data_IF_246947584194
#
_entry.id   IF_246947584194
#
_cell.length_a   1.000
_cell.length_b   1.000
_cell.length_c   1.000
_cell.angle_alpha   90.00
_cell.angle_beta   90.00
_cell.angle_gamma   90.00
#
_symmetry.space_group_name_H-M   'P 1'
#
loop_
_entity.id
_entity.type
_entity.pdbx_description
1 polymer ?
#
# COMPACT_ATOMS: atom_id res chain seq x y z
N UNK A 1 82.48 -28.83 70.48
CA UNK A 1 81.36 -28.10 70.56
C UNK A 1 80.16 -28.43 69.36
N UNK A 2 79.70 -29.62 69.15
CA UNK A 2 78.83 -30.16 69.81
C UNK A 2 77.65 -29.71 70.05
N UNK A 3 76.72 -29.20 69.22
CA UNK A 3 75.72 -29.89 69.46
C UNK A 3 74.21 -29.98 68.23
N UNK A 4 73.89 -31.62 68.03
CA UNK A 4 72.60 -31.67 67.63
C UNK A 4 71.89 -32.33 68.88
N UNK A 5 70.66 -32.12 68.83
CA UNK A 5 69.49 -33.45 68.57
C UNK A 5 68.68 -33.22 67.60
N UNK A 6 68.57 -34.04 66.72
CA UNK A 6 67.41 -35.48 66.76
C UNK A 6 65.63 -35.07 67.22
N UNK A 7 65.00 -35.89 66.28
CA UNK A 7 63.75 -35.86 65.26
C UNK A 7 62.15 -35.64 66.21
N UNK A 8 62.07 -35.25 65.31
CA UNK A 8 60.50 -35.53 65.74
C UNK A 8 59.77 -36.21 64.34
N UNK A 9 59.68 -37.47 64.08
CA UNK A 9 58.81 -38.52 63.68
C UNK A 9 57.22 -38.49 63.92
N UNK A 10 56.22 -37.89 63.75
CA UNK A 10 54.63 -38.09 63.81
C UNK A 10 53.74 -37.53 62.61
N UNK A 11 52.67 -39.06 62.00
CA UNK A 11 51.69 -38.85 61.54
C UNK A 11 51.83 -38.89 60.12
N UNK A 12 51.57 -40.20 59.33
CA UNK A 12 51.66 -40.65 58.15
C UNK A 12 49.76 -40.27 58.77
N UNK A 13 48.83 -39.59 58.23
CA UNK A 13 47.56 -39.72 57.80
C UNK A 13 46.87 -39.44 56.92
N UNK A 14 46.46 -40.01 56.12
CA UNK A 14 44.86 -39.10 55.64
C UNK A 14 45.10 -38.50 53.71
N UNK A 15 45.01 -39.13 52.89
CA UNK A 15 43.81 -39.00 51.95
C UNK A 15 44.00 -38.46 50.79
N UNK A 16 44.18 -39.05 49.82
CA UNK A 16 43.50 -39.07 48.16
C UNK A 16 44.25 -37.45 47.68
N UNK A 17 44.95 -37.34 47.35
CA UNK A 17 45.04 -36.84 45.40
C UNK A 17 43.88 -36.48 44.75
N UNK A 18 43.06 -36.13 45.25
CA UNK A 18 41.55 -35.72 44.33
C UNK A 18 41.77 -34.64 43.72
N UNK A 19 42.30 -35.12 42.24
CA UNK A 19 42.31 -33.92 41.02
C UNK A 19 41.29 -33.66 40.85
N UNK A 20 40.91 -32.30 41.59
CA UNK A 20 39.96 -31.29 41.54
C UNK A 20 39.53 -31.44 39.75
N UNK A 21 38.32 -31.34 39.39
CA UNK A 21 37.94 -30.90 38.38
C UNK A 21 37.68 -29.58 38.36
N UNK A 22 38.36 -28.87 37.79
CA UNK A 22 38.73 -27.54 37.26
C UNK A 22 37.79 -27.91 36.19
N UNK A 23 36.68 -27.19 36.43
CA UNK A 23 35.53 -27.04 35.99
C UNK A 23 35.74 -25.48 35.48
N UNK A 24 35.78 -24.86 34.54
CA UNK A 24 35.85 -23.32 34.30
C UNK A 24 34.66 -23.03 34.52
N UNK A 25 35.19 -22.32 36.12
CA UNK A 25 33.78 -21.43 35.88
C UNK A 25 33.67 -20.17 35.13
N UNK A 26 32.83 -19.96 34.36
CA UNK A 26 32.62 -18.93 33.12
C UNK A 26 32.63 -17.32 34.29
N UNK A 27 33.74 -16.92 33.58
CA UNK A 27 33.76 -15.59 34.36
C UNK A 27 32.58 -14.24 34.14
N UNK A 28 31.72 -13.44 34.65
CA UNK A 28 30.93 -12.90 34.47
C UNK A 28 31.59 -11.62 32.84
N UNK A 29 32.66 -11.86 33.15
CA UNK A 29 33.34 -11.29 31.37
C UNK A 29 33.30 -11.83 30.12
N UNK A 30 33.71 -13.31 30.76
CA UNK A 30 33.57 -14.39 29.48
C UNK A 30 31.89 -14.18 28.99
N UNK A 31 30.86 -14.01 29.94
CA UNK A 31 29.42 -14.01 29.73
C UNK A 31 28.84 -12.51 28.88
N UNK A 32 29.87 -11.35 29.47
CA UNK A 32 29.20 -10.53 28.79
C UNK A 32 30.05 -10.11 27.21
N UNK A 33 30.68 -10.83 27.37
CA UNK A 33 32.13 -10.92 25.49
C UNK A 33 30.79 -11.47 24.83
N UNK A 34 30.60 -13.02 25.34
CA UNK A 34 29.77 -13.57 24.17
C UNK A 34 28.20 -13.02 24.37
N UNK A 35 27.73 -12.37 24.77
CA UNK A 35 26.24 -11.95 25.22
C UNK A 35 26.60 -10.79 23.88
N UNK A 36 27.90 -9.89 24.09
CA UNK A 36 28.10 -8.68 23.42
C UNK A 36 28.68 -9.00 22.00
N UNK A 37 28.99 -10.07 21.91
CA UNK A 37 28.97 -10.91 19.99
C UNK A 37 27.76 -11.08 19.47
N UNK A 38 26.88 -11.86 20.17
CA UNK A 38 25.59 -12.33 19.87
C UNK A 38 25.00 -10.87 19.33
N UNK A 39 25.03 -9.63 20.36
CA UNK A 39 24.36 -8.30 19.67
C UNK A 39 24.92 -7.82 18.50
N UNK A 40 26.23 -8.15 18.38
CA UNK A 40 26.94 -7.45 17.10
C UNK A 40 26.67 -8.28 15.97
N UNK A 41 25.99 -9.67 16.24
CA UNK A 41 25.68 -10.63 14.99
C UNK A 41 24.26 -9.91 14.62
N UNK A 42 22.98 -10.15 15.94
CA UNK A 42 22.30 -9.54 15.55
C UNK A 42 21.97 -8.46 14.90
N UNK A 43 22.50 -6.75 15.49
CA UNK A 43 22.99 -6.00 14.66
C UNK A 43 23.16 -6.21 13.62
N UNK A 44 23.85 -6.69 12.89
CA UNK A 44 24.39 -6.86 11.48
C UNK A 44 23.19 -7.46 10.93
N UNK A 45 22.68 -8.88 11.19
CA UNK A 45 21.81 -9.55 10.62
C UNK A 45 20.46 -9.21 10.31
N UNK A 46 19.81 -7.86 11.04
CA UNK A 46 18.09 -7.56 10.99
C UNK A 46 18.38 -6.83 9.54
N UNK A 47 18.79 -5.71 9.60
CA UNK A 47 19.20 -4.58 8.21
C UNK A 47 19.02 -5.30 6.99
N UNK A 48 19.63 -7.17 6.78
CA UNK A 48 19.79 -7.50 5.93
C UNK A 48 18.64 -8.54 5.33
N UNK A 49 18.04 -8.68 7.10
CA UNK A 49 16.52 -9.52 6.82
C UNK A 49 15.62 -8.89 6.21
N UNK A 50 15.80 -7.72 6.61
CA UNK A 50 14.40 -6.44 6.06
C UNK A 50 14.52 -6.26 4.39
N UNK A 51 16.12 -6.27 4.18
CA UNK A 51 15.85 -6.14 2.40
C UNK A 51 16.04 -7.10 1.76
N UNK A 52 15.96 -8.46 2.33
CA UNK A 52 15.87 -9.70 1.96
C UNK A 52 13.98 -10.28 1.88
N UNK A 53 13.25 -9.50 2.70
CA UNK A 53 11.96 -9.55 3.16
C UNK A 53 11.64 -8.70 1.92
N UNK A 54 11.73 -7.51 1.42
CA UNK A 54 11.34 -6.43 0.61
C UNK A 54 12.05 -7.06 -0.68
N UNK A 55 12.65 -7.53 -1.04
CA UNK A 55 13.12 -8.11 -2.54
C UNK A 55 11.94 -9.00 -2.55
N UNK A 56 11.62 -10.09 -1.30
CA UNK A 56 10.55 -11.23 -1.64
C UNK A 56 9.39 -10.93 -1.56
N UNK A 57 8.88 -9.62 -1.71
CA UNK A 57 7.64 -8.75 -1.58
C UNK A 57 7.24 -8.27 -2.94
N UNK A 58 8.53 -7.82 -3.45
CA UNK A 58 8.58 -7.36 -4.70
C UNK A 58 8.71 -8.53 -5.78
N UNK A 59 9.08 -10.00 -5.69
CA UNK A 59 9.79 -10.56 -6.75
C UNK A 59 7.93 -11.57 -6.39
N UNK A 60 6.94 -11.83 -5.45
CA UNK A 60 5.74 -11.86 -5.53
C UNK A 60 4.64 -11.45 -5.77
N UNK A 61 4.92 -9.67 -5.82
CA UNK A 61 3.95 -8.60 -6.44
C UNK A 61 4.15 -9.02 -7.78
N UNK A 62 5.36 -8.96 -8.39
CA UNK A 62 5.80 -9.47 -9.68
C UNK A 62 5.09 -10.66 -10.56
N UNK A 63 5.30 -11.50 -9.62
CA UNK A 63 4.94 -13.11 -9.95
C UNK A 63 2.99 -13.29 -9.78
N UNK A 64 2.65 -12.37 -9.20
CA UNK A 64 0.89 -12.05 -8.95
C UNK A 64 0.57 -11.05 -10.65
N UNK A 65 1.56 -10.34 -10.85
CA UNK A 65 0.67 -9.46 -12.23
C UNK A 65 1.19 -10.41 -13.29
N UNK A 66 2.34 -11.22 -13.05
CA UNK A 66 2.25 -12.25 -13.80
C UNK A 66 1.54 -13.17 -14.63
N UNK A 67 0.82 -13.48 -13.45
CA UNK A 67 -0.37 -14.48 -13.30
C UNK A 67 -1.87 -13.94 -13.88
N UNK A 68 -2.16 -12.79 -13.54
CA UNK A 68 -2.88 -11.74 -13.90
C UNK A 68 -2.63 -11.66 -15.62
N UNK A 69 -1.07 -11.31 -16.13
CA UNK A 69 -0.90 -11.14 -17.46
C UNK A 69 -1.01 -12.03 -18.32
N UNK A 70 -0.88 -13.53 -18.05
CA UNK A 70 -0.99 -14.82 -18.47
C UNK A 70 -2.22 -14.83 -18.56
N UNK A 71 -3.66 -14.56 -17.29
CA UNK A 71 -4.78 -15.04 -17.31
C UNK A 71 -5.81 -13.78 -18.43
N UNK A 72 -4.99 -12.61 -18.52
CA UNK A 72 -5.30 -11.59 -19.78
C UNK A 72 -5.35 -12.16 -21.37
N UNK A 73 -3.65 -12.80 -21.77
CA UNK A 73 -3.64 -13.58 -22.56
C UNK A 73 -4.39 -14.83 -22.93
N UNK A 74 -4.12 -15.81 -22.04
CA UNK A 74 -5.78 -16.90 -22.24
C UNK A 74 -6.86 -16.33 -22.40
N UNK A 75 -7.72 -15.09 -21.80
CA UNK A 75 -9.04 -14.96 -22.65
C UNK A 75 -8.70 -14.20 -23.54
N UNK A 76 -8.19 -13.71 -24.13
CA UNK A 76 -7.74 -12.84 -25.21
C UNK A 76 -7.90 -14.23 -26.63
N UNK A 77 -6.89 -15.26 -26.25
CA UNK A 77 -6.47 -16.23 -27.33
C UNK A 77 -8.21 -16.85 -27.35
N UNK A 78 -8.87 -16.78 -26.33
CA UNK A 78 -9.89 -18.06 -26.37
C UNK A 78 -11.21 -17.09 -27.13
N UNK A 79 -11.43 -15.74 -26.41
CA UNK A 79 -12.50 -14.75 -27.05
C UNK A 79 -12.23 -13.73 -28.43
N UNK A 80 -11.03 -13.19 -28.72
CA UNK A 80 -10.09 -12.57 -29.75
C UNK A 80 -9.74 -11.00 -29.32
N UNK A 81 -10.26 -11.16 -28.19
CA UNK A 81 -10.07 -9.29 -27.59
C UNK A 81 -10.19 -9.18 -25.91
N UNK A 82 -9.68 -8.35 -25.01
CA UNK A 82 -9.36 -8.52 -23.46
C UNK A 82 -10.87 -8.22 -23.31
N UNK A 83 -11.04 -9.02 -21.59
CA UNK A 83 -11.83 -8.61 -21.57
C UNK A 83 -12.91 -6.97 -21.16
N UNK A 84 -14.06 -6.88 -20.94
CA UNK A 84 -14.88 -5.86 -21.01
C UNK A 84 -14.04 -5.51 -19.14
N UNK A 85 -14.12 -3.90 -19.49
CA UNK A 85 -13.71 -3.60 -18.37
C UNK A 85 -15.17 -3.95 -17.24
N UNK A 86 -16.12 -3.06 -17.56
CA UNK A 86 -17.30 -3.38 -16.79
C UNK A 86 -18.79 -3.89 -17.82
N UNK A 87 -19.38 -4.68 -17.62
CA UNK A 87 -20.46 -5.40 -18.47
C UNK A 87 -21.55 -4.40 -17.97
N UNK A 88 -21.97 -3.50 -18.71
CA UNK A 88 -22.89 -3.14 -18.37
C UNK A 88 -24.37 -2.80 -19.20
N UNK A 89 -25.30 -3.48 -18.62
CA UNK A 89 -26.30 -3.73 -19.41
C UNK A 89 -27.03 -2.34 -20.04
N UNK A 90 -28.15 -2.75 -21.00
CA UNK A 90 -29.12 -1.26 -21.57
C UNK A 90 -29.40 -0.27 -20.13
N UNK A 91 -29.95 -1.34 -19.29
CA UNK A 91 -30.77 -0.57 -18.33
C UNK A 91 -29.86 -0.02 -17.32
N UNK A 92 -28.56 0.19 -17.44
CA UNK A 92 -27.54 0.82 -16.75
C UNK A 92 -27.27 -0.63 -15.40
N UNK A 93 -27.44 -1.37 -15.24
CA UNK A 93 -27.61 -2.69 -14.58
C UNK A 93 -25.47 -2.92 -14.87
N UNK A 94 -25.37 -2.88 -14.11
CA UNK A 94 -23.56 -3.20 -13.73
C UNK A 94 -23.82 -4.92 -13.83
N UNK A 95 -23.36 -5.65 -14.54
CA UNK A 95 -23.34 -7.09 -14.45
C UNK A 95 -21.63 -7.02 -14.15
N UNK A 96 -20.38 -7.94 -14.82
CA UNK A 96 -19.16 -8.31 -13.88
C UNK A 96 -17.75 -7.77 -14.93
N UNK A 97 -16.96 -7.57 -14.10
CA UNK A 97 -16.01 -6.79 -14.34
C UNK A 97 -14.66 -7.57 -15.43
N UNK A 98 -13.24 -7.08 -15.97
CA UNK A 98 -12.79 -7.92 -16.08
C UNK A 98 -11.97 -8.66 -14.99
N UNK A 99 -12.03 -8.22 -13.71
CA UNK A 99 -11.70 -9.41 -12.46
C UNK A 99 -12.46 -10.45 -12.79
N UNK A 100 -13.60 -10.32 -12.48
CA UNK A 100 -14.57 -11.88 -12.57
C UNK A 100 -14.37 -12.72 -13.94
N UNK A 101 -14.38 -11.78 -14.35
CA UNK A 101 -14.28 -12.63 -16.09
C UNK A 101 -12.99 -13.06 -16.52
N UNK A 102 -11.87 -12.97 -15.37
CA UNK A 102 -10.63 -13.54 -15.92
C UNK A 102 -9.92 -14.87 -14.84
N UNK A 103 -10.77 -15.03 -13.67
CA UNK A 103 -11.24 -15.77 -12.78
C UNK A 103 -10.95 -17.53 -13.24
N UNK A 104 -11.76 -17.56 -14.22
CA UNK A 104 -11.37 -19.35 -14.52
C UNK A 104 -9.82 -19.44 -15.04
N UNK A 105 -9.19 -18.41 -15.32
CA UNK A 105 -7.76 -18.48 -16.13
C UNK A 105 -6.92 -18.15 -15.26
N UNK A 106 -7.10 -17.71 -13.83
CA UNK A 106 -6.73 -17.95 -12.43
C UNK A 106 -6.23 -19.28 -11.82
N UNK A 107 -6.31 -19.98 -11.20
CA UNK A 107 -5.60 -21.26 -10.38
C UNK A 107 -6.87 -20.95 -9.06
N UNK A 108 -8.00 -20.66 -9.74
CA UNK A 108 -9.41 -20.28 -8.67
C UNK A 108 -10.93 -20.84 -9.36
N UNK A 109 -10.80 -21.99 -10.14
CA UNK A 109 -11.81 -22.70 -10.53
C UNK A 109 -12.96 -22.43 -9.78
N UNK A 110 -12.83 -23.14 -8.80
CA UNK A 110 -13.68 -23.40 -7.36
C UNK A 110 -14.57 -21.69 -7.64
N UNK A 111 -14.16 -20.91 -7.50
CA UNK A 111 -14.34 -19.65 -6.95
C UNK A 111 -15.79 -19.29 -8.03
N UNK A 112 -15.19 -19.22 -9.47
CA UNK A 112 -16.13 -19.18 -10.77
C UNK A 112 -16.84 -20.02 -10.97
N UNK A 113 -17.10 -21.20 -10.61
CA UNK A 113 -17.74 -22.00 -10.92
C UNK A 113 -19.30 -21.70 -9.83
N UNK A 114 -19.05 -21.17 -8.78
CA UNK A 114 -20.02 -20.01 -7.48
C UNK A 114 -20.85 -19.02 -8.16
N UNK A 115 -19.85 -17.83 -9.07
CA UNK A 115 -20.25 -16.98 -9.69
C UNK A 115 -21.45 -17.05 -10.44
N UNK A 116 -22.97 -16.54 -10.13
CA UNK A 116 -23.93 -16.59 -11.03
C UNK A 116 -23.90 -15.76 -12.21
N UNK A 117 -23.93 -15.74 -13.80
CA UNK A 117 -23.38 -15.01 -14.07
C UNK A 117 -23.91 -14.08 -14.85
N UNK A 118 -25.53 -14.38 -14.50
CA UNK A 118 -26.71 -13.62 -15.03
C UNK A 118 -27.20 -12.84 -14.43
N UNK A 119 -26.63 -12.84 -13.21
CA UNK A 119 -26.88 -11.95 -12.33
C UNK A 119 -25.54 -10.82 -12.37
N UNK A 120 -26.10 -9.08 -11.45
CA UNK A 120 -25.26 -8.16 -11.01
C UNK A 120 -24.41 -8.77 -9.96
N UNK A 121 -23.19 -8.09 -10.03
CA UNK A 121 -22.27 -8.77 -9.33
C UNK A 121 -22.44 -8.18 -8.04
N UNK A 122 -23.33 -7.14 -7.55
CA UNK A 122 -24.00 -6.70 -6.56
C UNK A 122 -24.95 -7.83 -5.72
N UNK A 123 -25.50 -8.95 -6.78
CA UNK A 123 -26.64 -9.42 -6.21
C UNK A 123 -26.50 -10.48 -4.99
N UNK A 124 -27.24 -10.43 -3.91
CA UNK A 124 -27.53 -11.40 -3.45
C UNK A 124 -27.12 -12.93 -3.28
N UNK A 125 -27.10 -13.61 -4.57
CA UNK A 125 -26.22 -14.40 -5.13
C UNK A 125 -25.31 -14.45 -5.41
N UNK A 126 -24.35 -13.63 -5.69
CA UNK A 126 -23.27 -13.45 -5.72
C UNK A 126 -22.47 -12.68 -4.44
N UNK A 127 -23.30 -12.43 -3.15
CA UNK A 127 -22.90 -11.49 -2.12
C UNK A 127 -21.68 -12.75 -1.16
N UNK A 128 -21.03 -14.07 -1.37
CA UNK A 128 -20.55 -14.82 -0.47
C UNK A 128 -18.81 -14.52 -1.33
N UNK A 129 -19.13 -14.40 -2.42
CA UNK A 129 -17.94 -14.30 -3.38
C UNK A 129 -17.43 -12.78 -3.18
N UNK A 130 -17.67 -12.14 -2.32
CA UNK A 130 -16.94 -10.45 -1.94
C UNK A 130 -16.15 -10.46 -0.83
N UNK A 131 -16.02 -11.51 -0.33
CA UNK A 131 -15.91 -11.88 1.04
C UNK A 131 -14.66 -13.13 0.61
N UNK A 132 -14.40 -13.60 -0.78
CA UNK A 132 -13.28 -14.80 -0.79
C UNK A 132 -12.44 -13.90 -1.99
N UNK A 133 -11.28 -14.39 -2.17
CA UNK A 133 -10.14 -13.80 -3.18
C UNK A 133 -8.92 -14.76 -4.10
N UNK A 134 -8.84 -14.64 -4.70
CA UNK A 134 -7.52 -15.51 -5.70
C UNK A 134 -6.05 -15.10 -4.48
N UNK A 135 -5.10 -15.77 -4.23
CA UNK A 135 -3.83 -15.31 -3.43
C UNK A 135 -3.35 -14.74 -4.11
N UNK A 136 -3.56 -14.17 -5.58
CA UNK A 136 -2.73 -13.27 -6.26
C UNK A 136 -3.50 -11.95 -6.62
N UNK A 137 -4.43 -11.60 -6.01
CA UNK A 137 -5.53 -10.45 -6.15
C UNK A 137 -4.73 -9.49 -5.37
N UNK A 138 -3.83 -9.64 -4.73
CA UNK A 138 -3.38 -8.68 -3.78
C UNK A 138 -1.68 -8.44 -3.65
N UNK A 139 -1.84 -7.08 -3.62
CA UNK A 139 -0.20 -6.62 -2.77
C UNK A 139 0.54 -7.40 -1.56
N UNK A 140 1.38 -7.56 -1.75
CA UNK A 140 2.19 -8.30 -0.43
C UNK A 140 2.77 -7.26 0.86
N UNK A 141 1.75 -7.23 1.82
CA UNK A 141 1.64 -6.52 2.87
C UNK A 141 1.10 -5.33 2.89
N UNK A 142 0.28 -5.57 1.79
CA UNK A 142 -1.17 -4.67 1.92
C UNK A 142 -2.27 -5.16 2.51
N UNK A 143 -3.39 -4.59 3.06
CA UNK A 143 -4.44 -4.73 3.51
C UNK A 143 -5.18 -5.72 2.19
N UNK A 144 -5.43 -7.03 3.06
CA UNK A 144 -5.95 -7.72 1.23
C UNK A 144 -7.63 -7.82 1.31
N UNK A 145 -8.16 -7.25 2.90
CA UNK A 145 -9.78 -7.09 2.92
C UNK A 145 -9.47 -5.89 3.80
N UNK A 146 -11.20 -5.72 3.51
CA UNK A 146 -11.77 -4.84 4.78
C UNK A 146 -11.96 -5.00 6.20
N UNK A 147 -12.11 -4.08 7.22
CA UNK A 147 -12.28 -4.63 8.43
C UNK A 147 -13.42 -6.14 8.70
N UNK A 148 -14.55 -5.38 7.60
CA UNK A 148 -15.88 -6.48 7.86
C UNK A 148 -15.32 -7.85 6.53
N UNK A 149 -14.25 -7.91 5.93
CA UNK A 149 -13.78 -9.17 5.00
C UNK A 149 -14.10 -8.63 3.72
N UNK A 150 -14.35 -8.16 3.28
CA UNK A 150 -14.72 -7.68 2.30
C UNK A 150 -13.18 -7.60 1.21
N UNK A 151 -13.18 -8.39 0.29
CA UNK A 151 -11.70 -8.52 -0.58
C UNK A 151 -11.39 -7.50 -1.23
N UNK A 152 -10.22 -6.98 -1.39
CA UNK A 152 -9.75 -6.10 -2.04
C UNK A 152 -9.63 -6.16 -3.38
N UNK A 153 -9.28 -5.52 -4.07
CA UNK A 153 -8.80 -5.38 -5.47
C UNK A 153 -7.27 -4.22 -5.05
N UNK A 154 -5.74 -4.96 -5.32
CA UNK A 154 -4.83 -4.14 -5.29
C UNK A 154 -4.20 -3.94 -6.72
N UNK A 155 -4.73 -3.97 -7.75
CA UNK A 155 -4.28 -4.10 -9.24
C UNK A 155 -5.95 -2.70 -9.84
N UNK A 156 -5.28 -1.88 -10.36
CA UNK A 156 -6.44 -1.33 -11.21
C UNK A 156 -6.06 -1.23 -13.01
N UNK A 157 -7.16 -1.46 -13.71
CA UNK A 157 -7.06 -1.45 -15.05
C UNK A 157 -6.68 0.20 -15.86
N UNK A 158 -6.42 -0.29 -16.86
CA UNK A 158 -6.16 0.66 -18.14
C UNK A 158 -7.52 1.39 -18.42
N UNK A 159 -8.22 2.63 -18.24
CA UNK A 159 -9.01 2.54 -18.61
C UNK A 159 -9.55 2.55 -20.25
N UNK A 160 -8.52 3.29 -21.04
CA UNK A 160 -8.48 2.81 -22.30
C UNK A 160 -8.32 0.81 -23.08
N UNK A 161 -8.11 0.18 -22.22
CA UNK A 161 -8.52 -1.22 -22.46
C UNK A 161 -9.59 -1.88 -21.87
N UNK A 162 -9.79 -0.94 -20.68
CA UNK A 162 -10.48 -2.42 -19.70
C UNK A 162 -11.86 -1.03 -19.59
N UNK A 163 -12.70 -0.57 -20.01
CA UNK A 163 -13.25 0.67 -19.69
C UNK A 163 -14.64 -0.38 -19.90
N UNK A 164 -15.78 0.34 -19.60
CA UNK A 164 -17.16 -0.30 -19.94
C UNK A 164 -17.48 -0.32 -21.02
N UNK A 165 -18.13 -2.03 -21.27
CA UNK A 165 -18.30 -2.82 -22.70
C UNK A 165 -17.58 -2.66 -23.33
N UNK A 166 -16.13 -2.27 -23.18
CA UNK A 166 -14.91 -2.60 -23.94
C UNK A 166 -15.04 -3.77 -25.11
N UNK A 167 -14.17 -3.68 -26.07
CA UNK A 167 -13.90 -5.04 -26.80
C UNK A 167 -12.58 -4.88 -27.41
N UNK A 168 -11.55 -3.94 -26.43
CA UNK A 168 -10.29 -4.46 -27.04
C UNK A 168 -9.25 -4.90 -27.77
N UNK A 169 -8.71 -5.33 -28.68
CA UNK A 169 -8.23 -6.77 -28.85
C UNK A 169 -6.41 -5.86 -29.36
N UNK A 170 -5.31 -7.18 -29.25
CA UNK A 170 -3.90 -7.05 -29.23
C UNK A 170 -3.57 -6.39 -30.67
N UNK A 171 -4.76 -5.98 -31.49
CA UNK A 171 -4.05 -5.41 -33.08
C UNK A 171 -4.71 -3.91 -33.00
N UNK A 172 -5.62 -3.49 -31.44
CA UNK A 172 -5.68 -1.91 -31.66
C UNK A 172 -4.47 -1.00 -30.68
N UNK A 173 -3.36 -1.88 -30.47
CA UNK A 173 -2.01 -1.16 -29.82
C UNK A 173 -0.97 -0.81 -31.12
N UNK A 174 -1.22 0.45 -31.47
CA UNK A 174 -0.76 0.73 -32.93
C UNK A 174 0.78 1.42 -32.08
N UNK A 175 1.09 2.02 -30.85
CA UNK A 175 2.01 2.08 -30.23
C UNK A 175 2.71 0.84 -29.65
N UNK A 176 2.44 -0.17 -30.43
CA UNK A 176 2.84 -1.72 -29.90
C UNK A 176 2.61 -2.13 -28.72
N UNK A 177 2.39 -3.58 -27.93
CA UNK A 177 1.45 -3.63 -27.03
C UNK A 177 2.81 -3.82 -25.80
N UNK A 178 4.38 -3.80 -25.96
CA UNK A 178 5.36 -3.20 -24.98
C UNK A 178 5.30 -2.14 -24.82
N UNK A 179 4.63 -0.74 -25.13
CA UNK A 179 4.34 0.37 -24.95
C UNK A 179 2.89 0.81 -24.28
N UNK A 180 2.00 -0.18 -24.02
CA UNK A 180 1.02 0.05 -23.51
C UNK A 180 0.85 -1.30 -22.42
N UNK A 181 0.27 -0.78 -21.42
CA UNK A 181 -0.11 -1.16 -20.05
C UNK A 181 -1.58 -1.98 -19.90
N UNK A 182 -1.71 -2.88 -19.30
CA UNK A 182 -3.31 -3.35 -18.57
C UNK A 182 -3.30 -3.14 -17.59
N UNK A 183 -2.40 -3.01 -16.39
CA UNK A 183 -3.37 -3.64 -15.23
C UNK A 183 -1.64 -2.47 -14.31
N UNK A 184 -2.34 -2.24 -12.91
CA UNK A 184 -0.97 -1.57 -12.69
C UNK A 184 -1.63 -1.74 -10.85
N UNK A 185 -0.50 -1.97 -10.12
CA UNK A 185 -0.46 -1.50 -8.66
C UNK A 185 -1.19 -0.19 -8.25
N UNK A 186 -2.19 -0.52 -7.38
CA UNK A 186 -2.37 0.42 -6.64
C UNK A 186 -2.19 0.36 -4.68
N UNK A 187 -1.69 1.52 -4.18
CA UNK A 187 -1.58 1.34 -3.15
C UNK A 187 -2.82 1.99 -1.88
N UNK A 188 -3.78 2.85 -2.75
CA UNK A 188 -4.52 3.49 -2.23
C UNK A 188 -5.73 3.83 -3.18
N UNK A 189 -7.31 3.84 -2.37
CA UNK A 189 -8.22 3.89 -2.81
C UNK A 189 -8.71 2.60 -3.46
N UNK A 190 -8.77 1.35 -2.80
CA UNK A 190 -8.95 0.22 -3.14
C UNK A 190 -10.60 0.11 -3.35
N UNK A 191 -10.91 -0.62 -4.45
CA UNK A 191 -12.16 -1.20 -4.64
C UNK A 191 -12.10 -2.71 -4.16
N UNK A 192 -13.83 -3.15 -4.04
CA UNK A 192 -14.21 -4.21 -3.86
C UNK A 192 -13.32 -5.12 -4.78
N UNK A 193 -13.02 -6.39 -4.71
CA UNK A 193 -12.41 -7.43 -5.97
C UNK A 193 -13.87 -7.58 -7.06
N UNK A 194 -14.47 -7.68 -6.85
CA UNK A 194 -15.55 -8.22 -7.51
C UNK A 194 -16.40 -6.35 -8.40
N UNK A 195 -16.27 -5.40 -8.04
CA UNK A 195 -16.64 -4.25 -8.82
C UNK A 195 -16.38 -4.49 -10.09
N UNK A 196 -17.17 -4.09 -10.59
CA UNK A 196 -17.39 -3.78 -12.09
C UNK A 196 -15.89 -2.93 -12.46
N UNK A 197 -16.24 -2.25 -11.87
CA UNK A 197 -15.47 -0.52 -12.69
C UNK A 197 -13.80 -0.71 -12.06
N UNK A 198 -13.22 -1.61 -11.63
CA UNK A 198 -11.86 -1.62 -11.30
C UNK A 198 -10.79 -1.10 -12.26
N UNK A 199 -11.07 0.49 -12.76
CA UNK A 199 -9.95 1.12 -13.53
C UNK A 199 -9.89 2.36 -13.25
N UNK A 200 -8.66 2.78 -13.41
CA UNK A 200 -8.29 4.45 -13.04
C UNK A 200 -7.41 4.73 -13.66
N UNK A 201 -7.62 6.07 -14.42
CA UNK A 201 -6.69 6.65 -15.08
C UNK A 201 -5.52 7.26 -14.82
N UNK A 202 -4.31 6.67 -15.14
CA UNK A 202 -2.54 7.06 -15.12
C UNK A 202 -2.68 8.74 -15.33
N UNK A 203 -3.45 9.44 -14.46
CA UNK A 203 -2.96 10.73 -14.51
C UNK A 203 -1.76 11.36 -13.49
N UNK A 204 -1.13 10.71 -12.33
CA UNK A 204 -0.67 11.16 -11.70
C UNK A 204 0.79 10.45 -11.81
N UNK A 205 2.07 11.19 -11.20
CA UNK A 205 3.31 10.34 -10.77
C UNK A 205 2.79 9.02 -10.14
N UNK A 206 3.83 7.72 -10.03
CA UNK A 206 4.06 7.12 -8.95
C UNK A 206 4.04 7.04 -7.74
N UNK A 207 2.89 6.79 -6.85
CA UNK A 207 2.67 7.34 -5.35
C UNK A 207 2.60 8.79 -5.61
N UNK A 208 1.95 9.42 -6.38
CA UNK A 208 1.76 10.80 -6.40
C UNK A 208 0.33 11.31 -6.27
N UNK A 209 0.08 10.45 -4.72
CA UNK A 209 -1.17 10.79 -3.95
C UNK A 209 -2.45 10.23 -4.41
N UNK A 210 -3.43 10.11 -3.97
CA UNK A 210 -4.90 9.40 -4.13
C UNK A 210 -5.49 8.81 -5.49
N UNK A 211 -5.74 8.01 -5.79
CA UNK A 211 -6.35 7.90 -7.33
C UNK A 211 -4.76 7.35 -8.17
N UNK A 212 -3.75 7.66 -7.83
CA UNK A 212 -2.49 7.11 -7.96
C UNK A 212 -2.46 5.99 -8.48
N UNK A 213 -1.78 5.28 -9.23
CA UNK A 213 -0.76 3.97 -8.75
C UNK A 213 0.40 3.59 -8.35
N UNK A 214 0.70 2.62 -7.80
CA UNK A 214 1.65 2.65 -7.10
C UNK A 214 1.41 1.24 -5.99
N UNK A 215 2.22 0.64 -5.25
CA UNK A 215 2.58 -0.36 -4.62
C UNK A 215 3.24 -0.46 -3.47
N UNK A 216 4.36 0.07 -3.66
CA UNK A 216 6.11 -0.23 -3.01
C UNK A 216 6.68 1.13 -2.29
N UNK A 217 7.08 1.80 -1.59
CA UNK A 217 7.63 2.60 -0.85
C UNK A 217 8.36 3.45 -2.38
N UNK A 218 9.27 2.84 -3.18
CA UNK A 218 10.20 3.28 -4.24
C UNK A 218 9.12 3.50 -5.76
N UNK A 219 8.15 2.47 -5.82
CA UNK A 219 7.32 2.94 -7.02
C UNK A 219 6.01 1.97 -6.77
N UNK A 220 5.62 2.07 -7.89
CA UNK A 220 4.92 0.57 -8.43
C UNK A 220 4.87 -0.27 -9.51
N UNK A 221 4.26 -1.56 -9.31
CA UNK A 221 4.50 -2.65 -10.70
C UNK A 221 3.54 -2.46 -11.53
N UNK A 222 3.21 -2.83 -13.47
CA UNK A 222 2.45 -2.56 -13.91
C UNK A 222 2.84 -3.39 -15.28
N UNK A 223 1.41 -4.40 -14.81
CA UNK A 223 1.52 -5.35 -16.56
C UNK A 223 0.99 -5.08 -17.73
N UNK A 224 2.34 -4.93 -18.47
CA UNK A 224 1.95 -4.75 -19.85
C UNK A 224 1.03 -5.32 -20.92
N UNK A 225 0.82 -4.97 -22.04
CA UNK A 225 -0.42 -5.94 -23.05
C UNK A 225 0.65 -7.38 -23.70
N UNK A 226 2.32 -6.76 -23.74
CA UNK A 226 2.78 -8.19 -24.11
C UNK A 226 2.59 -9.04 -22.90
N UNK A 227 2.20 -8.59 -21.74
CA UNK A 227 2.67 -9.43 -20.38
C UNK A 227 3.80 -9.76 -19.93
N UNK A 228 4.50 -8.64 -20.27
CA UNK A 228 5.88 -8.13 -19.49
C UNK A 228 5.09 -7.56 -18.40
N UNK A 229 6.22 -7.29 -17.34
CA UNK A 229 5.77 -6.41 -15.97
C UNK A 229 7.11 -5.86 -15.92
N UNK A 230 6.65 -4.55 -15.51
CA UNK A 230 7.75 -3.09 -15.65
C UNK A 230 7.15 -2.85 -14.30
N UNK A 231 8.56 -2.10 -13.62
CA UNK A 231 8.77 -1.29 -12.31
C UNK A 231 8.83 0.14 -12.88
N UNK A 232 7.94 0.82 -12.28
CA UNK A 232 8.10 2.04 -12.41
C UNK A 232 8.24 2.88 -11.39
N UNK A 233 9.39 3.63 -10.94
CA UNK A 233 10.02 3.88 -10.02
C UNK A 233 9.48 5.39 -9.47
N UNK A 234 9.14 6.00 -8.73
CA UNK A 234 8.66 7.64 -7.86
C UNK A 234 9.65 7.99 -9.11
N UNK A 235 10.83 8.40 -9.17
CA UNK A 235 11.18 9.08 -9.94
C UNK A 235 11.05 9.05 -12.03
N UNK A 236 10.30 7.97 -12.15
CA UNK A 236 9.62 8.14 -13.40
C UNK A 236 9.03 9.73 -13.89
N UNK A 237 9.82 9.96 -14.91
CA UNK A 237 9.46 11.34 -15.52
C UNK A 237 8.04 11.42 -16.00
N UNK A 238 7.39 12.91 -15.74
CA UNK A 238 5.92 12.70 -15.77
C UNK A 238 5.97 12.63 -17.30
N UNK A 239 6.80 13.30 -18.60
CA UNK A 239 6.64 12.41 -20.15
C UNK A 239 6.62 11.17 -20.56
N UNK A 240 7.12 10.18 -19.49
CA UNK A 240 6.51 8.51 -19.37
C UNK A 240 5.57 8.21 -19.11
N UNK A 241 4.69 8.91 -17.66
CA UNK A 241 3.54 8.87 -17.38
C UNK A 241 2.31 9.36 -18.31
N UNK A 242 2.68 10.54 -19.13
CA UNK A 242 1.99 11.19 -19.60
C UNK A 242 1.64 10.28 -20.94
N UNK A 243 3.00 9.99 -21.33
CA UNK A 243 2.83 8.82 -22.75
C UNK A 243 1.97 7.73 -22.41
N UNK A 244 2.18 6.85 -21.40
CA UNK A 244 1.63 6.00 -21.09
C UNK A 244 -0.33 5.42 -20.83
N UNK A 245 -0.56 7.19 -20.52
CA UNK A 245 -1.42 7.18 -19.89
C UNK A 245 -2.57 7.49 -21.77
N UNK A 246 -1.72 8.09 -22.89
CA UNK A 246 -2.88 8.27 -23.94
C UNK A 246 -2.25 6.47 -24.61
N UNK A 247 -2.71 5.95 -24.36
CA UNK A 247 -2.26 4.66 -24.97
C UNK A 247 -4.17 3.98 -26.04
N UNK A 248 -3.79 4.15 -27.40
CA UNK A 248 -5.12 3.19 -28.07
C UNK A 248 -5.68 2.08 -27.75
N UNK A 249 -6.92 2.45 -27.54
CA UNK A 249 -7.81 2.89 -27.84
C UNK A 249 -8.29 4.19 -27.20
N UNK A 250 -8.62 5.20 -27.85
CA UNK A 250 -9.07 6.53 -26.26
C UNK A 250 -10.81 6.30 -26.59
N UNK A 251 -10.79 5.62 -25.49
CA UNK A 251 -12.43 5.54 -24.80
C UNK A 251 -12.59 6.87 -24.76
N UNK A 252 -14.28 6.98 -25.13
CA UNK A 252 -14.87 7.97 -24.60
C UNK A 252 -14.70 8.73 -23.05
N UNK A 253 -14.82 9.82 -22.80
CA UNK A 253 -14.88 9.90 -21.06
C UNK A 253 -16.24 9.57 -20.61
N UNK A 254 -17.46 8.75 -20.89
CA UNK A 254 -18.08 8.52 -20.49
C UNK A 254 -17.81 6.86 -20.13
N UNK A 255 -17.36 5.91 -21.13
CA UNK A 255 -17.36 5.05 -20.92
C UNK A 255 -16.00 4.71 -20.03
N UNK A 256 -15.08 5.69 -19.82
CA UNK A 256 -14.07 5.60 -19.06
C UNK A 256 -14.45 6.31 -17.12
N UNK A 257 -15.63 6.83 -17.05
CA UNK A 257 -16.21 7.28 -16.12
C UNK A 257 -16.35 6.42 -14.63
N UNK A 258 -15.51 6.26 -13.54
CA UNK A 258 -16.02 5.40 -12.69
C UNK A 258 -17.24 5.76 -12.06
N UNK A 259 -18.27 5.22 -11.90
CA UNK A 259 -19.74 5.53 -11.42
C UNK A 259 -19.47 6.06 -9.82
N UNK A 260 -19.60 6.91 -9.20
CA UNK A 260 -19.66 7.08 -7.65
C UNK A 260 -20.64 6.44 -6.98
N UNK A 261 -19.68 5.24 -6.76
CA UNK A 261 -20.90 3.79 -5.88
C UNK A 261 -20.42 3.73 -5.22
N UNK A 262 -21.65 4.10 -3.43
CA UNK A 262 -21.49 3.41 -2.60
C UNK A 262 -21.66 1.90 -2.80
N UNK A 263 -20.30 0.93 -2.32
CA UNK A 263 -20.61 -0.52 -3.05
C UNK A 263 -21.19 -1.75 -2.23
N UNK A 264 -22.74 -1.75 -2.70
CA UNK A 264 -23.53 -2.46 -1.35
C UNK A 264 -23.53 -3.70 -2.06
N UNK A 265 -22.47 -4.28 -0.14
CA UNK A 265 -21.96 -5.94 -0.48
C UNK A 265 -23.41 -6.49 0.35
N UNK A 266 -23.03 -8.05 0.45
CA UNK A 266 -23.96 -8.68 0.57
C UNK A 266 -24.75 -7.79 2.29
N UNK A 267 -24.50 -7.93 3.15
CA UNK A 267 -24.42 -7.16 4.59
C UNK A 267 -24.08 -5.68 5.02
N UNK A 268 -24.03 -5.05 3.72
CA UNK A 268 -23.59 -3.91 4.07
C UNK A 268 -23.23 -2.73 3.07
N UNK A 269 -22.74 -1.15 3.03
CA UNK A 269 -22.49 -0.75 2.21
C UNK A 269 -20.61 0.10 2.27
N UNK A 270 -20.00 -0.20 1.48
CA UNK A 270 -18.70 0.44 1.46
C UNK A 270 -19.40 2.09 0.57
N UNK A 271 -18.75 3.24 1.57
CA UNK A 271 -19.39 4.19 0.83
C UNK A 271 -18.19 5.13 0.93
N UNK A 272 -17.97 5.82 -0.64
CA UNK A 272 -17.19 6.84 -0.44
C UNK A 272 -17.68 8.00 -0.54
N UNK A 273 -17.30 8.63 0.67
CA UNK A 273 -18.46 9.79 0.91
C UNK A 273 -16.99 10.88 0.49
N UNK A 274 -17.98 12.24 0.16
CA UNK A 274 -17.03 13.31 -0.27
C UNK A 274 -17.61 14.27 0.96
N UNK A 275 -16.56 14.59 1.62
CA UNK A 275 -16.38 15.40 2.72
C UNK A 275 -16.10 16.82 1.90
N UNK A 276 -16.76 18.21 2.22
CA UNK A 276 -16.49 19.72 1.35
C UNK A 276 -15.56 20.20 2.36
N UNK A 277 -14.44 19.99 1.75
CA UNK A 277 -13.66 21.41 2.90
C UNK A 277 -13.65 22.73 3.01
N UNK A 278 -13.39 23.11 4.48
CA UNK A 278 -13.86 24.92 4.78
C UNK A 278 -13.56 25.59 3.58
N UNK A 279 -14.53 26.68 3.15
CA UNK A 279 -13.48 27.42 2.10
C UNK A 279 -12.76 28.33 2.66
N UNK A 280 -11.60 28.68 1.95
CA UNK A 280 -10.25 29.84 2.76
C UNK A 280 -10.66 30.88 2.70
N UNK A 281 -11.73 31.36 1.49
CA UNK A 281 -11.96 32.78 1.35
C UNK A 281 -13.17 33.26 0.62
N UNK A 282 -14.24 33.83 1.14
CA UNK A 282 -15.35 34.20 0.30
C UNK A 282 -15.21 34.33 -1.31
N UNK A 283 -14.12 34.43 -1.88
CA UNK A 283 -13.78 34.81 -3.34
C UNK A 283 -13.47 33.12 -4.16
N UNK A 284 -13.93 32.37 -3.35
CA UNK A 284 -13.74 30.21 -3.78
C UNK A 284 -14.64 29.95 -3.89
N UNK A 285 -16.00 30.74 -4.33
CA UNK A 285 -17.56 30.07 -4.07
C UNK A 285 -17.39 29.72 -5.95
N UNK A 286 -16.57 30.22 -6.43
CA UNK A 286 -16.60 30.14 -8.11
C UNK A 286 -15.87 28.96 -9.10
N UNK A 287 -15.00 28.26 -7.73
CA UNK A 287 -14.66 27.02 -8.46
C UNK A 287 -15.04 25.54 -7.54
N UNK A 288 -14.61 24.28 -7.99
CA UNK A 288 -14.96 23.09 -7.64
C UNK A 288 -14.71 23.08 -6.15
N UNK A 289 -15.19 22.94 -4.88
CA UNK A 289 -14.59 23.10 -4.32
C UNK A 289 -13.93 21.95 -3.59
N UNK A 290 -12.42 22.28 -3.13
CA UNK A 290 -11.85 21.29 -2.46
C UNK A 290 -12.74 20.27 -1.17
N UNK A 291 -11.87 18.82 -1.82
CA UNK A 291 -13.36 17.56 -0.86
C UNK A 291 -12.34 16.49 -0.19
N UNK A 292 -12.22 16.41 0.96
CA UNK A 292 -12.34 14.66 0.76
C UNK A 292 -12.79 13.87 0.22
N UNK A 293 -12.15 12.86 -0.18
CA UNK A 293 -12.51 11.46 -0.25
C UNK A 293 -12.12 10.09 0.80
N UNK A 294 -12.83 9.98 1.34
CA UNK A 294 -13.29 9.67 2.36
C UNK A 294 -14.08 7.83 1.91
N UNK A 295 -12.96 6.97 2.13
CA UNK A 295 -14.14 5.64 2.12
C UNK A 295 -13.83 5.10 3.48
N UNK A 296 -15.02 4.53 3.82
CA UNK A 296 -15.93 4.49 4.97
C UNK A 296 -16.51 2.49 4.59
N UNK A 297 -15.44 1.94 5.17
CA UNK A 297 -16.03 0.68 5.48
C UNK A 297 -18.00 0.47 5.81
N UNK A 298 -18.32 -0.69 6.00
CA UNK A 298 -19.96 -1.40 6.44
C UNK A 298 -19.91 -1.05 7.98
N UNK A 299 -18.88 -0.72 8.60
CA UNK A 299 -19.19 -0.27 10.00
C UNK A 299 -19.15 0.97 10.25
N UNK A 300 -19.09 2.03 9.43
CA UNK A 300 -18.95 3.13 9.45
C UNK A 300 -17.28 3.83 10.37
N UNK A 301 -16.35 2.55 9.87
CA UNK A 301 -15.08 2.85 10.29
C UNK A 301 -14.70 3.62 8.78
N UNK A 302 -13.84 5.08 9.08
CA UNK A 302 -12.88 5.67 7.89
C UNK A 302 -11.21 4.42 7.62
N UNK A 303 -11.39 3.84 6.63
CA UNK A 303 -10.23 3.45 6.28
C UNK A 303 -9.14 4.37 5.30
N UNK A 304 -9.54 5.23 4.61
CA UNK A 304 -8.75 6.26 3.54
C UNK A 304 -9.35 7.58 3.72
N UNK A 305 -8.62 8.50 3.77
CA UNK A 305 -9.02 9.92 3.46
C UNK A 305 -8.00 10.70 2.78
N UNK A 306 -8.28 11.33 1.69
CA UNK A 306 -7.94 11.79 0.79
C UNK A 306 -8.40 13.26 0.44
N UNK A 307 -7.10 14.68 0.28
CA UNK A 307 -7.52 15.39 -0.22
C UNK A 307 -7.72 15.65 -1.68
N UNK A 308 -8.71 16.04 -2.42
CA UNK A 308 -8.42 16.62 -3.23
C UNK A 308 -8.72 18.09 -3.82
N UNK A 309 -7.73 18.60 -4.10
CA UNK A 309 -7.52 20.00 -4.26
C UNK A 309 -8.59 20.00 -5.37
N UNK A 310 -9.67 20.69 -5.56
CA UNK A 310 -10.43 21.21 -6.83
C UNK A 310 -10.08 21.90 -7.52
N UNK A 311 -9.16 21.68 -8.55
CA UNK A 311 -9.23 22.97 -10.03
C UNK A 311 -7.81 22.20 -10.34
N UNK A 312 -7.89 22.59 -11.87
CA UNK A 312 -6.38 22.94 -12.42
C UNK A 312 -5.74 24.47 -11.84
N UNK A 313 -3.91 23.50 -11.19
CA UNK A 313 -3.74 24.74 -10.72
C UNK A 313 -3.06 24.60 -9.51
N UNK A 314 -3.03 23.50 -8.64
CA UNK A 314 -2.70 23.41 -7.01
C UNK A 314 -2.71 24.25 -6.17
N UNK A 315 -3.67 25.33 -6.44
CA UNK A 315 -3.78 26.70 -5.10
C UNK A 315 -4.35 26.38 -3.52
N UNK A 316 -4.72 24.45 -3.67
CA UNK A 316 -5.83 25.01 -2.01
C UNK A 316 -4.72 23.94 -1.41
N UNK A 317 -4.43 24.87 -0.48
CA UNK A 317 -3.74 24.37 0.88
C UNK A 317 -4.68 23.85 1.77
N UNK A 318 -4.73 22.72 2.86
CA UNK A 318 -5.90 22.32 3.57
C UNK A 318 -5.44 22.98 4.98
N UNK A 319 -6.32 23.53 5.60
CA UNK A 319 -6.48 24.27 6.78
C UNK A 319 -5.96 23.18 7.79
N UNK A 320 -5.17 23.43 8.82
CA UNK A 320 -5.67 22.41 10.63
C UNK A 320 -7.08 22.69 10.80
N UNK A 321 -7.92 23.51 10.40
CA UNK A 321 -8.94 23.28 10.86
C UNK A 321 -9.81 22.44 10.05
N UNK A 322 -9.37 22.32 8.80
CA UNK A 322 -9.76 20.92 7.78
C UNK A 322 -9.51 19.84 8.29
N UNK A 323 -7.92 19.42 8.95
CA UNK A 323 -7.67 18.38 9.27
C UNK A 323 -8.02 18.61 10.33
N UNK A 324 -8.59 19.04 11.38
CA UNK A 324 -9.26 18.72 12.57
C UNK A 324 -10.91 18.47 12.41
N UNK A 325 -11.18 18.92 11.66
CA UNK A 325 -12.64 18.56 11.35
C UNK A 325 -12.93 17.61 11.08
N UNK A 326 -12.15 16.82 10.10
CA UNK A 326 -11.68 15.16 9.82
C UNK A 326 -11.36 14.39 10.47
N UNK A 327 -10.26 14.77 11.44
CA UNK A 327 -10.16 14.19 13.11
C UNK A 327 -11.34 14.11 13.33
N UNK A 328 -11.48 15.22 13.73
CA UNK A 328 -12.66 14.99 14.61
C UNK A 328 -14.03 14.03 14.72
N UNK A 329 -14.25 13.85 13.12
CA UNK A 329 -15.67 13.26 12.58
C UNK A 329 -14.76 11.54 12.33
N UNK A 330 -14.09 11.28 11.89
CA UNK A 330 -13.02 9.92 10.99
C UNK A 330 -12.08 9.75 12.56
N UNK A 331 -11.94 9.56 13.82
CA UNK A 331 -10.92 9.01 14.99
C UNK A 331 -10.16 7.47 14.25
N UNK A 332 -10.74 6.73 13.48
CA UNK A 332 -10.13 5.68 13.52
C UNK A 332 -9.78 5.81 11.84
N UNK A 333 -9.87 6.98 11.47
CA UNK A 333 -8.61 6.58 10.21
C UNK A 333 -7.59 5.90 9.78
N UNK A 334 -7.13 5.11 9.17
CA UNK A 334 -5.97 4.16 8.73
C UNK A 334 -5.21 4.85 8.12
N UNK A 335 -5.58 5.77 7.23
CA UNK A 335 -4.62 6.34 6.37
C UNK A 335 -5.03 7.56 5.58
N UNK A 336 -3.76 8.47 5.69
CA UNK A 336 -4.49 9.79 5.94
C UNK A 336 -3.24 10.68 4.65
N UNK A 337 -3.81 10.79 3.10
CA UNK A 337 -3.08 11.21 2.38
C UNK A 337 -3.47 12.78 2.06
N UNK A 338 -2.47 13.50 2.07
CA UNK A 338 -2.07 15.26 2.07
C UNK A 338 -0.86 15.43 1.34
N UNK A 339 -1.20 14.84 -0.04
CA UNK A 339 0.28 14.44 -0.97
C UNK A 339 0.48 16.62 -0.99
N UNK A 340 0.19 16.91 -0.80
CA UNK A 340 0.52 18.18 -1.50
C UNK A 340 0.60 19.64 -0.27
N UNK A 341 1.10 18.48 1.25
CA UNK A 341 1.02 19.59 2.26
C UNK A 341 2.80 19.03 3.02
N UNK A 342 2.88 20.53 3.00
CA UNK A 342 4.46 21.01 3.72
C UNK A 342 3.98 20.65 5.19
N UNK A 343 4.19 19.72 6.31
CA UNK A 343 4.05 19.57 7.79
C UNK A 343 5.18 20.69 8.07
N UNK A 344 4.05 21.65 8.61
CA UNK A 344 4.86 22.80 9.36
C UNK A 344 4.44 22.76 11.30
N UNK A 345 4.46 23.44 11.86
CA UNK A 345 4.52 23.07 13.30
C UNK A 345 2.83 23.47 13.63
N UNK A 346 1.97 24.57 12.66
CA UNK A 346 0.62 24.56 12.47
C UNK A 346 -0.46 23.38 12.69
N UNK A 347 0.22 22.57 11.53
CA UNK A 347 -0.33 20.96 11.55
C UNK A 347 -0.36 20.02 12.06
N UNK A 348 1.00 19.85 13.05
CA UNK A 348 1.06 18.75 14.44
C UNK A 348 0.11 18.49 15.47
N UNK A 349 -0.59 19.63 15.65
CA UNK A 349 -1.32 19.27 16.65
C UNK A 349 -2.60 18.74 16.60
N UNK A 350 -2.99 18.92 14.79
CA UNK A 350 -3.75 18.34 14.81
C UNK A 350 -3.89 16.87 14.20
N UNK A 351 -2.56 16.83 13.87
CA UNK A 351 -2.32 14.48 13.21
C UNK A 351 -2.55 13.77 14.49
N UNK A 352 -1.75 14.33 15.60
CA UNK A 352 -2.28 13.55 17.30
C UNK A 352 -3.69 12.99 17.36
N UNK A 353 -4.79 13.72 16.78
CA UNK A 353 -6.27 13.29 17.28
C UNK A 353 -6.10 12.49 16.28
N UNK A 354 -5.76 11.74 15.31
CA UNK A 354 -6.11 10.47 14.37
C UNK A 354 -5.09 9.45 15.66
N UNK A 355 -6.11 8.64 16.04
CA UNK A 355 -5.72 7.52 17.23
C UNK A 355 -5.38 6.07 16.50
N UNK A 356 -5.75 5.97 14.98
CA UNK A 356 -5.55 4.30 14.32
C UNK A 356 -4.59 4.85 13.17
N UNK A 357 -4.16 5.78 12.83
CA UNK A 357 -3.26 6.43 11.96
C UNK A 357 -2.24 6.06 11.26
N UNK A 358 -2.07 4.80 10.62
CA UNK A 358 -0.80 3.48 10.30
C UNK A 358 0.05 4.19 8.86
N UNK A 359 -0.80 5.10 7.92
CA UNK A 359 0.11 5.83 7.03
C UNK A 359 -0.23 6.96 6.94
N UNK A 360 0.27 7.97 6.67
CA UNK A 360 0.66 9.50 6.40
C UNK A 360 1.28 9.59 5.57
N UNK A 361 0.65 10.00 4.05
CA UNK A 361 1.56 10.29 3.20
C UNK A 361 1.10 12.45 3.10
N UNK A 362 2.52 12.69 2.65
CA UNK A 362 2.65 14.05 2.59
C UNK A 362 3.36 14.93 1.91
N UNK A 363 3.34 16.10 1.22
CA UNK A 363 4.79 16.30 0.32
C UNK A 363 5.59 16.29 1.42
N UNK A 364 6.03 16.98 2.08
CA UNK A 364 7.59 17.59 2.75
C UNK A 364 7.34 17.92 4.18
N UNK A 365 8.58 17.76 5.38
CA UNK A 365 8.11 17.97 6.59
C UNK A 365 9.12 19.05 6.68
N UNK A 366 8.37 20.09 7.93
CA UNK A 366 9.67 21.56 8.02
C UNK A 366 9.42 21.69 9.49
N UNK A 367 9.53 20.59 10.33
CA UNK A 367 9.79 20.84 11.84
C UNK A 367 10.62 20.77 12.57
N UNK A 368 10.90 21.43 13.84
CA UNK A 368 11.69 20.88 15.04
C UNK A 368 12.05 19.62 15.72
N UNK A 369 12.80 19.14 15.92
CA UNK A 369 13.47 18.13 16.57
C UNK A 369 11.83 17.93 17.85
N UNK A 370 11.88 18.30 18.76
CA UNK A 370 10.63 18.92 19.61
C UNK A 370 9.40 18.02 18.93
N UNK A 371 9.00 19.10 17.94
CA UNK A 371 7.67 18.75 17.13
C UNK A 371 7.62 17.27 16.47
N UNK A 372 8.74 16.63 16.11
CA UNK A 372 8.43 15.48 15.82
C UNK A 372 8.08 14.46 16.43
N UNK A 373 8.97 14.78 17.85
CA UNK A 373 8.41 13.68 18.80
C UNK A 373 6.79 13.59 18.83
N UNK A 374 6.14 14.97 18.58
CA UNK A 374 4.44 14.83 18.75
C UNK A 374 3.81 14.38 17.32
N UNK A 375 4.57 14.09 16.75
CA UNK A 375 3.77 13.43 15.09
C UNK A 375 3.18 12.05 15.80
N UNK A 376 2.01 11.74 15.58
CA UNK A 376 1.56 10.47 15.63
C UNK A 376 2.61 8.99 15.06
N UNK A 377 2.81 8.03 15.69
CA UNK A 377 3.45 6.76 15.38
C UNK A 377 2.68 5.97 14.44
N UNK A 378 2.79 6.31 13.46
CA UNK A 378 2.37 6.10 11.84
C UNK A 378 3.38 4.70 11.47
N UNK A 379 2.99 3.49 10.95
CA UNK A 379 3.89 3.13 10.42
C UNK A 379 4.29 3.25 8.99
N UNK A 380 3.88 4.07 8.45
CA UNK A 380 4.12 4.13 7.72
C UNK A 380 4.13 5.80 6.64
N UNK A 381 5.57 7.02 6.54
CA UNK A 381 5.81 7.84 6.34
C UNK A 381 6.01 7.82 4.71
N UNK A 382 5.33 8.77 4.09
CA UNK A 382 5.70 9.07 2.77
C UNK A 382 6.13 10.83 2.36
N UNK A 383 6.66 11.25 1.89
CA UNK A 383 7.33 12.45 1.59
C UNK A 383 7.27 12.53 -0.08
N UNK A 384 6.05 12.91 -0.49
CA UNK A 384 6.07 12.98 -1.87
C UNK A 384 7.17 13.88 -2.71
N UNK A 385 7.97 14.55 -1.99
CA UNK A 385 8.90 15.59 -2.50
C UNK A 385 10.14 16.08 -1.49
N UNK A 386 10.50 14.91 -0.87
CA UNK A 386 11.58 14.88 0.47
C UNK A 386 12.94 15.62 0.14
N UNK A 387 13.27 16.17 -1.39
CA UNK A 387 13.94 17.72 -1.37
C UNK A 387 13.48 18.72 -1.05
N UNK A 388 12.56 18.79 -0.31
CA UNK A 388 11.96 19.90 0.09
C UNK A 388 12.28 20.11 1.95
N UNK A 389 12.48 18.70 2.22
CA UNK A 389 12.67 18.56 3.76
C UNK A 389 14.19 18.98 3.73
N UNK A 390 14.77 19.64 5.23
CA UNK A 390 16.21 19.54 5.20
C UNK A 390 16.80 18.25 5.96
N UNK A 391 17.81 18.13 5.29
CA UNK A 391 19.10 17.21 5.65
C UNK A 391 18.49 16.85 7.32
N UNK A 392 18.30 17.72 8.45
CA UNK A 392 18.45 18.30 9.75
C UNK A 392 16.78 16.96 10.36
N UNK A 393 15.70 17.32 9.79
CA UNK A 393 15.12 17.12 9.21
C UNK A 393 14.59 16.01 9.40
N UNK A 394 15.49 15.06 8.44
CA UNK A 394 15.44 13.72 7.71
C UNK A 394 16.10 12.99 9.13
N UNK A 395 17.27 13.31 9.38
CA UNK A 395 17.83 12.71 10.64
C UNK A 395 17.21 12.61 12.00
N UNK A 396 16.21 13.57 12.18
CA UNK A 396 15.60 13.51 13.16
C UNK A 396 14.26 12.71 13.21
N UNK A 397 13.39 12.58 12.09
CA UNK A 397 12.46 12.03 11.74
C UNK A 397 13.05 10.33 11.42
N UNK A 398 14.28 9.97 11.13
CA UNK A 398 14.63 8.51 11.45
C UNK A 398 15.07 8.09 12.84
N UNK A 399 15.64 9.34 13.70
CA UNK A 399 15.61 8.80 15.06
C UNK A 399 14.41 9.08 15.70
N UNK A 400 13.28 9.48 15.42
CA UNK A 400 12.43 9.43 16.23
C UNK A 400 10.94 8.42 16.02
N UNK A 401 11.12 7.68 14.74
CA UNK A 401 10.01 7.10 14.24
C UNK A 401 11.10 6.06 13.67
N UNK A 402 11.81 4.88 15.04
CA UNK A 402 12.77 3.48 14.32
C UNK A 402 11.62 2.57 13.97
N UNK A 403 10.60 2.57 14.29
CA UNK A 403 9.37 1.20 13.62
C UNK A 403 8.68 2.05 12.33
N UNK A 404 8.75 3.33 12.14
CA UNK A 404 8.15 3.91 10.70
C UNK A 404 9.25 3.41 9.80
N UNK A 405 8.41 3.39 8.90
CA UNK A 405 8.99 2.86 7.46
C UNK A 405 8.64 4.40 6.64
N UNK A 406 10.29 4.99 6.66
CA UNK A 406 10.07 6.57 6.56
C UNK A 406 10.80 6.64 5.00
N UNK A 407 9.98 7.05 4.03
CA UNK A 407 10.20 7.12 2.35
C UNK A 407 10.48 8.56 1.99
N UNK A 408 11.57 8.85 1.44
CA UNK A 408 11.73 10.22 0.96
C UNK A 408 11.79 10.11 -0.73
#
# INVERSE_FOLDING_TARGET
MMNQPSPDSSSQEDAAAIAKPIAPTLGWLDIVAVVGIVFILMALLMPAIQSAREAARKTQSRNNLKQWGLAFHNYHDTYGRFPVGADIQADGTAMHGWCSRLIPYLEASDWYSRLDQNRSWNHAANAPLHYEGPRNGSIPGQPEQTSSGVYLMHYMGNPNVLHRNSSVCIQDFTKGTTNSWLIGEVNNVYQPLMYPCNWRSLTWPVNGGVGSYGGRSDGGMFCMCDGSVRDLPNSTARSIIESLAVTPSVADPEQIAVPPICFPVADGVMTKKSLEAAPATESDKKWSRPFWSILIDEHGTPQVADFRSGGKGGRWNITPEDLKILADQYPGLQKLMVSEITLTSEYVHQFSRFRELDTLIVRSVQLSDQEIHTLPQVQHLVLTSAQDTSPETKDSLLRHSPNCKIEF
#
